data_IF_091741153712
#
_entry.id   IF_091741153712
#
_cell.length_a   1.000
_cell.length_b   1.000
_cell.length_c   1.000
_cell.angle_alpha   90.00
_cell.angle_beta   90.00
_cell.angle_gamma   90.00
#
_symmetry.space_group_name_H-M   'P 1'
#
loop_
_entity.id
_entity.type
_entity.pdbx_description
1 polymer ?
#
# COMPACT_ATOMS: atom_id res chain seq x y z
N UNK A 1 7.85 12.08 -6.31
CA UNK A 1 6.34 12.61 -6.94
C UNK A 1 5.28 10.77 -6.16
N UNK A 2 5.90 9.75 -6.48
CA UNK A 2 5.31 9.03 -6.22
C UNK A 2 4.86 8.45 -4.62
N UNK A 3 5.65 9.26 -3.94
CA UNK A 3 5.36 8.73 -2.44
C UNK A 3 4.39 9.61 -2.10
N UNK A 4 4.53 10.98 -2.73
CA UNK A 4 3.49 12.14 -2.21
C UNK A 4 2.12 11.62 -2.32
N UNK A 5 2.26 10.78 -3.92
CA UNK A 5 0.83 9.88 -4.96
C UNK A 5 0.29 9.40 -3.30
N UNK A 6 1.20 8.36 -3.30
CA UNK A 6 0.84 7.21 -2.59
C UNK A 6 0.13 7.57 -1.18
N UNK A 7 0.70 8.33 -0.74
CA UNK A 7 0.45 8.77 0.82
C UNK A 7 -1.11 9.78 0.43
N UNK A 8 -1.43 10.51 -0.17
CA UNK A 8 -2.82 10.92 -0.67
C UNK A 8 -3.82 10.02 -1.12
N UNK A 9 -2.93 8.68 -1.73
CA UNK A 9 -4.14 7.91 -1.77
C UNK A 9 -4.57 6.92 -0.76
N UNK A 10 -3.50 7.05 0.04
CA UNK A 10 -3.87 6.58 1.86
C UNK A 10 -5.77 7.24 1.79
N UNK A 11 -5.45 8.43 1.83
CA UNK A 11 -6.97 9.30 2.18
C UNK A 11 -8.07 8.79 1.19
N UNK A 12 -7.96 8.95 -0.53
CA UNK A 12 -8.68 9.79 -1.41
C UNK A 12 -9.16 8.30 -2.14
N UNK A 13 -8.51 7.15 -1.88
CA UNK A 13 -8.79 5.90 -2.27
C UNK A 13 -8.55 4.82 -1.25
N UNK A 14 -8.67 4.92 0.33
CA UNK A 14 -8.56 4.19 1.32
C UNK A 14 -8.94 2.76 1.00
N UNK A 15 -9.96 2.24 0.68
CA UNK A 15 -10.17 0.75 -0.04
C UNK A 15 -9.23 0.07 -1.04
N UNK A 16 -8.34 0.66 -1.50
CA UNK A 16 -7.19 0.21 -2.29
C UNK A 16 -5.77 0.40 -2.26
N UNK A 17 -5.96 1.82 -1.80
CA UNK A 17 -4.21 2.09 -1.48
C UNK A 17 -4.36 2.61 0.06
N UNK A 18 -3.23 2.59 1.17
CA UNK A 18 -3.20 2.57 2.36
C UNK A 18 -1.51 2.56 2.89
N UNK A 19 -1.09 2.98 3.52
CA UNK A 19 0.33 2.95 4.30
C UNK A 19 -0.07 2.26 5.03
N UNK A 20 -0.96 1.66 5.62
CA UNK A 20 -1.22 0.28 6.35
C UNK A 20 -1.55 -0.72 5.43
N UNK A 21 -1.08 -0.41 4.46
CA UNK A 21 -1.60 -1.92 3.07
C UNK A 21 0.07 -2.44 2.75
N UNK A 22 -0.60 -3.41 1.53
CA UNK A 22 1.44 -3.76 0.79
C UNK A 22 0.98 -3.34 -0.07
N UNK A 23 2.32 -3.89 -0.91
CA UNK A 23 2.38 -3.43 -2.56
C UNK A 23 3.52 -3.65 -2.99
N UNK A 24 3.66 -3.71 -4.21
CA UNK A 24 4.73 -3.94 -4.75
C UNK A 24 5.34 -2.38 -5.89
N UNK A 25 6.51 -1.98 -6.59
CA UNK A 25 6.61 -1.04 -6.97
C UNK A 25 7.52 -1.25 -7.72
N UNK A 26 7.40 -1.29 -9.28
CA UNK A 26 8.53 -1.31 -10.60
C UNK A 26 9.01 -0.26 -10.68
N UNK A 27 10.52 0.44 -11.20
CA UNK A 27 10.73 2.10 -10.61
C UNK A 27 12.26 1.52 -11.75
N UNK A 28 11.55 2.82 -12.74
CA UNK A 28 12.79 2.99 -13.97
C UNK A 28 12.90 4.18 -13.65
N UNK A 29 14.55 3.67 -13.53
CA UNK A 29 15.90 4.76 -13.04
C UNK A 29 16.40 5.78 -14.38
N UNK A 30 15.94 6.67 -14.54
CA UNK A 30 16.29 7.35 -16.14
C UNK A 30 17.80 7.68 -16.30
N UNK A 31 18.39 8.46 -15.01
CA UNK A 31 19.62 8.60 -14.91
C UNK A 31 20.62 7.42 -15.15
N UNK A 32 20.69 5.99 -14.73
CA UNK A 32 21.54 4.76 -15.22
C UNK A 32 20.47 3.88 -16.43
N UNK A 33 19.05 4.05 -16.37
CA UNK A 33 18.69 3.16 -17.58
C UNK A 33 18.01 1.75 -17.13
N UNK A 34 18.45 1.63 -15.52
CA UNK A 34 17.39 0.43 -14.84
C UNK A 34 16.63 0.42 -14.37
N UNK A 35 16.21 -0.65 -13.91
CA UNK A 35 14.58 -0.77 -13.84
C UNK A 35 14.96 -1.40 -12.22
N UNK A 36 13.80 -1.13 -11.51
CA UNK A 36 14.34 -1.98 -10.26
C UNK A 36 13.12 -2.52 -9.51
N UNK A 37 12.70 -3.55 -8.82
CA UNK A 37 11.67 -4.02 -8.02
C UNK A 37 11.55 -3.81 -6.64
N UNK A 38 10.63 -3.08 -6.23
CA UNK A 38 10.57 -3.13 -4.19
C UNK A 38 9.73 -3.81 -3.98
N UNK A 39 9.88 -4.68 -3.11
CA UNK A 39 8.60 -5.14 -2.53
C UNK A 39 8.29 -4.62 -1.11
N UNK A 40 6.79 -4.38 -0.88
CA UNK A 40 6.44 -3.52 0.22
C UNK A 40 5.34 -4.45 0.58
N UNK A 41 5.65 -5.77 0.56
CA UNK A 41 4.76 -6.64 1.10
C UNK A 41 5.32 -7.12 2.87
N UNK A 42 4.55 -7.14 3.73
CA UNK A 42 4.92 -7.57 4.87
C UNK A 42 4.74 -8.61 5.06
N UNK A 43 5.17 -9.76 6.06
CA UNK A 43 4.99 -10.68 6.40
C UNK A 43 3.85 -11.68 6.94
N UNK A 44 3.02 -12.99 7.00
CA UNK A 44 1.87 -12.73 7.58
C UNK A 44 2.96 -13.25 9.40
N UNK A 45 1.77 -13.01 10.50
CA UNK A 45 2.05 -12.29 11.47
C UNK A 45 2.54 -14.00 12.13
N UNK A 46 4.02 -13.87 12.87
CA UNK A 46 3.97 -15.24 13.40
C UNK A 46 3.15 -16.05 14.49
N UNK A 47 2.13 -15.40 15.05
CA UNK A 47 1.30 -15.34 16.22
C UNK A 47 0.06 -16.49 15.12
N UNK A 48 0.30 -16.10 13.58
CA UNK A 48 -1.19 -16.78 12.84
C UNK A 48 -1.01 -18.39 12.79
N UNK A 49 -2.51 -18.79 13.54
CA UNK A 49 -2.70 -20.24 13.85
C UNK A 49 -3.72 -20.40 12.41
N UNK A 50 -2.80 -21.05 11.76
CA UNK A 50 -3.62 -21.28 10.29
C UNK A 50 -4.51 -22.67 10.28
N UNK A 51 -4.93 -23.66 11.71
CA UNK A 51 -5.98 -24.41 11.32
C UNK A 51 -7.08 -23.22 12.23
N UNK A 52 -7.04 -22.53 13.25
CA UNK A 52 -8.05 -21.72 13.51
C UNK A 52 -8.80 -20.79 12.58
N UNK A 53 -7.71 -20.56 11.23
CA UNK A 53 -8.78 -19.57 10.04
C UNK A 53 -9.39 -20.37 8.84
N UNK A 54 -10.47 -19.65 8.98
CA UNK A 54 -11.67 -20.01 7.85
C UNK A 54 -11.75 -19.34 6.60
N UNK A 55 -12.25 -19.07 5.09
CA UNK A 55 -12.30 -18.58 4.49
C UNK A 55 -12.77 -17.13 4.57
N UNK A 56 -13.79 -17.04 5.80
CA UNK A 56 -14.16 -15.48 6.21
C UNK A 56 -13.38 -14.72 6.69
N UNK A 57 -12.74 -15.73 7.49
CA UNK A 57 -11.22 -14.84 8.69
C UNK A 57 -10.35 -14.58 7.87
N UNK A 58 -9.88 -15.52 6.96
CA UNK A 58 -8.73 -14.81 5.99
C UNK A 58 -9.13 -13.62 4.97
N UNK A 59 -10.37 -13.36 4.85
CA UNK A 59 -10.75 -12.45 3.90
C UNK A 59 -11.17 -10.92 4.62
N UNK A 60 -11.93 -10.94 5.98
CA UNK A 60 -12.20 -10.22 6.82
C UNK A 60 -12.01 -9.89 8.07
N UNK A 61 -12.33 -8.76 8.41
CA UNK A 61 -11.70 -8.89 10.29
C UNK A 61 -10.28 -9.05 10.54
N UNK A 62 -10.15 -8.32 11.33
CA UNK A 62 -8.40 -8.39 12.13
C UNK A 62 -8.00 -9.23 11.90
N UNK A 63 -8.67 -10.62 12.25
CA UNK A 63 -7.56 -11.74 11.66
C UNK A 63 -6.88 -12.24 10.41
N UNK A 64 -7.36 -11.62 9.10
CA UNK A 64 -6.72 -11.02 7.98
C UNK A 64 -5.77 -10.28 7.56
N UNK A 65 -5.07 -9.19 8.59
CA UNK A 65 -4.43 -8.19 8.63
C UNK A 65 -2.91 -8.89 8.61
N UNK A 66 -2.21 -8.58 7.83
CA UNK A 66 -0.56 -8.70 7.77
C UNK A 66 0.12 -7.98 8.01
N UNK A 67 1.30 -7.71 8.37
CA UNK A 67 2.18 -6.80 8.16
C UNK A 67 2.19 -5.61 7.38
N UNK A 68 1.78 -4.38 7.61
CA UNK A 68 1.74 -3.40 7.18
C UNK A 68 3.23 -3.06 6.52
N UNK A 69 3.42 -3.43 4.82
CA UNK A 69 4.47 -2.85 4.60
C UNK A 69 5.00 -1.33 3.36
N UNK A 70 3.53 -1.17 2.92
CA UNK A 70 3.34 0.65 2.09
C UNK A 70 4.50 1.39 2.57
N UNK A 71 3.87 1.91 4.19
CA UNK A 71 5.30 3.10 4.49
C UNK A 71 6.28 2.91 4.50
N UNK A 72 6.82 1.67 5.26
CA UNK A 72 8.63 1.26 5.18
C UNK A 72 9.12 1.52 3.80
N UNK A 73 8.41 0.46 2.62
CA UNK A 73 8.75 0.53 1.16
C UNK A 73 8.88 2.35 0.60
N UNK A 74 8.09 3.16 1.29
CA UNK A 74 8.32 4.56 0.70
C UNK A 74 9.14 5.04 1.38
N UNK A 75 9.39 4.92 2.89
CA UNK A 75 10.95 5.12 3.30
C UNK A 75 11.75 4.68 2.25
N UNK A 76 12.33 3.64 2.51
CA UNK A 76 13.12 2.98 1.30
C UNK A 76 13.36 3.42 0.18
N UNK A 77 12.10 4.05 -0.60
CA UNK A 77 12.00 4.69 -2.04
C UNK A 77 12.55 6.11 -1.89
N UNK A 78 12.35 6.66 -0.80
CA UNK A 78 11.98 8.36 -0.32
C UNK A 78 13.97 8.14 0.21
N UNK A 79 14.46 7.63 0.44
CA UNK A 79 15.74 7.49 1.33
C UNK A 79 16.73 7.39 -0.50
N UNK A 80 16.50 6.34 -1.16
CA UNK A 80 17.44 5.67 -1.78
C UNK A 80 17.36 6.68 -3.30
N UNK A 81 16.27 7.32 -3.51
CA UNK A 81 15.92 7.72 -5.27
C UNK A 81 15.36 9.57 -4.79
N UNK A 82 14.87 9.61 -3.74
CA UNK A 82 13.80 11.01 -3.14
C UNK A 82 15.38 11.93 -3.34
N UNK A 83 14.61 12.99 -2.96
CA UNK A 83 15.19 14.21 -2.58
C UNK A 83 14.50 15.25 -1.71
N UNK A 84 13.34 15.04 -1.83
CA UNK A 84 12.75 15.63 -0.40
C UNK A 84 12.49 15.01 0.64
N UNK A 85 12.34 16.29 1.71
CA UNK A 85 11.88 15.33 3.07
C UNK A 85 10.76 15.00 3.37
N UNK A 86 10.40 14.35 4.20
CA UNK A 86 9.19 13.24 4.74
C UNK A 86 7.91 14.52 4.51
N UNK A 87 8.35 15.62 5.01
CA UNK A 87 6.97 16.62 5.64
C UNK A 87 6.40 17.23 4.19
N UNK A 88 7.43 17.50 3.02
CA UNK A 88 7.70 17.63 2.08
C UNK A 88 6.69 16.90 1.54
N UNK A 89 6.89 15.69 0.76
CA UNK A 89 5.84 14.74 0.64
C UNK A 89 4.61 14.16 1.03
N UNK A 90 4.61 14.28 2.18
CA UNK A 90 3.48 14.66 3.11
C UNK A 90 2.24 15.29 3.30
N UNK A 91 3.06 16.81 2.71
CA UNK A 91 2.07 17.95 3.20
C UNK A 91 0.57 18.13 2.04
N UNK A 92 0.84 17.22 1.44
CA UNK A 92 -0.54 17.81 0.55
C UNK A 92 -1.27 16.39 1.19
N UNK A 93 -0.78 15.19 1.81
CA UNK A 93 -1.94 13.84 2.01
C UNK A 93 -2.49 14.89 3.72
N UNK A 94 -1.94 15.08 5.08
CA UNK A 94 -1.96 15.89 5.92
C UNK A 94 -3.21 17.01 5.64
N UNK A 95 -2.90 17.90 4.83
CA UNK A 95 -3.73 19.06 4.54
C UNK A 95 -4.89 18.12 3.72
N UNK A 96 -5.41 17.59 2.94
CA UNK A 96 -6.61 16.88 3.30
C UNK A 96 -7.70 15.95 4.02
N UNK A 97 -6.48 15.48 4.92
CA UNK A 97 -6.96 14.40 5.82
C UNK A 97 -7.61 15.43 7.02
N UNK A 98 -7.06 16.90 7.48
CA UNK A 98 -7.53 17.61 7.92
C UNK A 98 -8.37 18.86 7.75
N UNK A 99 -7.89 19.46 6.13
CA UNK A 99 -9.07 19.91 5.77
C UNK A 99 -10.05 19.84 5.07
N UNK A 100 -10.10 18.23 4.73
CA UNK A 100 -11.34 17.32 3.88
C UNK A 100 -11.10 17.63 2.19
N UNK A 101 -11.73 16.44 1.54
CA UNK A 101 -11.76 16.93 0.00
C UNK A 101 -12.72 16.32 -0.14
N UNK A 102 -13.45 16.72 -1.37
CA UNK A 102 -15.14 16.20 -2.19
C UNK A 102 -14.81 14.32 -2.24
N UNK A 103 -15.07 14.03 -1.65
CA UNK A 103 -14.87 12.36 -1.58
C UNK A 103 -15.84 12.10 -2.65
N UNK A 104 -15.52 11.28 -3.21
CA UNK A 104 -15.57 10.29 -5.16
C UNK A 104 -16.98 9.91 -4.59
N UNK A 105 -17.84 9.77 -5.76
CA UNK A 105 -18.64 8.24 -6.13
C UNK A 105 -18.33 6.82 -5.80
N UNK A 106 -16.82 6.42 -6.43
CA UNK A 106 -17.15 4.94 -6.43
C UNK A 106 -16.33 5.08 -4.82
N UNK A 107 -15.83 5.83 -4.20
CA UNK A 107 -15.66 5.54 -2.79
C UNK A 107 -16.74 5.31 -1.78
N UNK A 108 -17.45 6.19 -2.05
CA UNK A 108 -19.19 6.28 -1.39
C UNK A 108 -20.08 5.06 -1.89
N UNK A 109 -19.67 4.17 -2.99
CA UNK A 109 -20.73 3.07 -3.48
C UNK A 109 -19.81 2.01 -2.51
N UNK A 110 -18.36 2.15 -2.81
CA UNK A 110 -17.62 0.90 -1.79
C UNK A 110 -18.16 1.32 -0.36
N UNK A 111 -17.70 2.07 0.27
CA UNK A 111 -18.03 2.24 1.67
C UNK A 111 -19.88 1.71 1.97
N UNK A 112 -20.17 2.03 0.78
CA UNK A 112 -22.15 1.84 1.15
C UNK A 112 -22.36 0.24 0.47
N UNK A 113 -21.52 -0.60 -0.58
CA UNK A 113 -21.21 -2.01 0.13
C UNK A 113 -20.96 -2.78 1.05
N UNK A 114 -19.98 -2.27 1.52
CA UNK A 114 -19.51 -2.69 2.82
C UNK A 114 -20.00 -2.40 4.41
N UNK A 115 -20.66 -1.16 4.33
CA UNK A 115 -21.50 -0.84 5.59
C UNK A 115 -21.95 -1.57 6.84
N UNK A 116 -22.58 -3.08 6.19
CA UNK A 116 -22.80 -4.14 7.38
C UNK A 116 -21.25 -4.51 8.15
N UNK A 117 -20.45 -4.71 7.25
CA UNK A 117 -19.20 -4.83 8.04
C UNK A 117 -18.49 -4.20 8.64
N UNK A 118 -18.18 -2.89 8.08
CA UNK A 118 -17.54 -1.91 8.62
C UNK A 118 -18.60 -1.13 10.12
N UNK A 119 -19.70 -1.38 9.81
CA UNK A 119 -20.28 -1.08 11.33
C UNK A 119 -20.14 -2.24 12.64
N UNK A 120 -19.87 -3.19 12.12
CA UNK A 120 -19.10 -3.69 13.31
C UNK A 120 -18.24 -3.67 13.78
N UNK A 121 -17.31 -2.50 13.26
CA UNK A 121 -15.98 -2.16 14.41
C UNK A 121 -16.17 -0.91 14.15
N UNK A 122 -16.01 -0.71 15.74
CA UNK A 122 -15.92 1.16 16.15
C UNK A 122 -14.99 1.88 15.37
N UNK A 123 -13.70 1.60 15.31
CA UNK A 123 -13.01 2.64 14.32
C UNK A 123 -12.89 2.81 13.41
N UNK A 124 -13.80 1.62 12.49
CA UNK A 124 -14.55 1.57 11.00
C UNK A 124 -15.53 2.61 11.05
N UNK A 125 -16.23 2.52 11.64
CA UNK A 125 -17.85 3.78 12.05
C UNK A 125 -16.99 5.13 12.61
N UNK A 126 -16.28 5.35 13.27
CA UNK A 126 -15.31 6.61 13.84
C UNK A 126 -15.19 7.21 12.00
N UNK A 127 -14.62 6.38 11.22
CA UNK A 127 -13.30 6.74 10.87
C UNK A 127 -14.40 7.03 9.46
N UNK A 128 -15.40 6.21 8.89
CA UNK A 128 -15.88 6.01 7.78
C UNK A 128 -17.45 6.55 7.77
N UNK A 129 -17.89 6.35 9.03
CA UNK A 129 -19.39 7.38 9.13
C UNK A 129 -19.13 8.97 10.13
N UNK A 130 -18.96 9.43 9.54
CA UNK A 130 -18.39 10.73 10.55
C UNK A 130 -19.38 11.32 10.83
N UNK A 131 -20.82 11.07 10.18
CA UNK A 131 -22.14 11.93 10.56
C UNK A 131 -22.97 10.70 11.05
N UNK A 132 -22.94 9.60 11.50
CA UNK A 132 -23.76 8.26 11.44
C UNK A 132 -24.24 7.57 10.55
N UNK A 133 -23.91 7.76 9.49
CA UNK A 133 -24.02 7.66 7.92
C UNK A 133 -23.32 7.72 7.11
N UNK A 134 -23.23 6.69 6.00
CA UNK A 134 -22.47 6.71 4.66
C UNK A 134 -22.34 8.13 4.14
N UNK A 135 -21.55 8.65 3.83
CA UNK A 135 -20.71 9.93 2.82
C UNK A 135 -21.74 10.62 1.80
N UNK A 136 -22.10 11.71 1.16
CA UNK A 136 -22.64 11.40 0.10
C UNK A 136 -21.30 12.22 -1.08
N UNK A 137 -21.56 11.88 -2.10
CA UNK A 137 -20.22 12.06 -3.16
C UNK A 137 -20.12 13.04 -3.67
N UNK A 138 -19.01 13.67 -3.10
CA UNK A 138 -18.72 15.30 -3.55
C UNK A 138 -18.97 16.32 -2.05
N UNK A 139 -19.27 15.32 -1.39
CA UNK A 139 -19.09 16.05 0.61
C UNK A 139 -17.85 16.20 1.01
N UNK A 140 -17.78 17.20 1.83
CA UNK A 140 -16.31 16.83 2.36
C UNK A 140 -16.16 15.93 3.51
N UNK A 141 -14.64 14.80 2.90
CA UNK A 141 -14.50 14.15 4.13
C UNK A 141 -13.18 14.39 4.43
N UNK A 142 -13.00 14.29 5.93
CA UNK A 142 -11.62 14.24 6.28
C UNK A 142 -11.60 12.85 7.45
N UNK A 143 -10.08 12.71 7.74
CA UNK A 143 -10.01 11.96 8.42
C UNK A 143 -8.90 12.30 9.40
N UNK A 144 -8.85 12.83 10.53
CA UNK A 144 -7.87 13.62 11.98
C UNK A 144 -6.65 12.51 12.22
N UNK A 145 -7.30 11.22 12.26
CA UNK A 145 -6.64 10.30 12.98
C UNK A 145 -5.30 10.02 12.08
N UNK A 146 -5.63 9.84 10.63
CA UNK A 146 -4.91 9.77 10.06
C UNK A 146 -3.71 10.83 9.93
N UNK A 147 -4.31 12.30 9.70
CA UNK A 147 -3.45 13.63 9.97
C UNK A 147 -2.54 13.29 10.96
N UNK A 148 -3.32 12.84 12.23
CA UNK A 148 -2.29 12.98 13.59
C UNK A 148 -1.04 11.83 13.29
N UNK A 149 -1.37 10.28 12.88
CA UNK A 149 -0.44 10.01 12.43
C UNK A 149 0.61 9.87 11.40
N UNK A 150 -0.04 10.77 10.22
CA UNK A 150 1.10 11.15 9.76
C UNK A 150 1.68 12.10 9.96
N UNK A 151 1.49 13.46 10.52
CA UNK A 151 2.06 14.51 11.55
C UNK A 151 3.24 13.78 12.30
N UNK A 152 3.05 12.95 13.40
CA UNK A 152 3.82 11.77 14.28
C UNK A 152 5.20 11.63 13.32
N UNK A 153 4.70 11.11 12.17
CA UNK A 153 5.95 10.43 11.49
C UNK A 153 6.93 11.38 10.80
N UNK A 154 6.04 12.48 10.09
CA UNK A 154 6.74 13.64 10.15
C UNK A 154 7.73 14.38 11.01
N UNK A 155 7.41 14.53 12.37
CA UNK A 155 7.85 15.19 13.30
C UNK A 155 8.94 14.34 14.18
N UNK A 156 8.99 13.02 13.89
CA UNK A 156 10.22 12.15 13.94
C UNK A 156 11.58 12.51 12.86
N UNK A 157 11.01 12.55 11.50
CA UNK A 157 11.88 13.25 10.62
C UNK A 157 12.64 14.36 11.09
N UNK A 158 11.98 15.24 11.50
CA UNK A 158 11.96 16.73 11.64
C UNK A 158 12.79 16.86 13.22
N UNK A 159 12.80 16.02 14.01
CA UNK A 159 13.48 16.04 15.58
C UNK A 159 14.54 15.37 14.86
N UNK A 160 14.88 14.43 14.40
CA UNK A 160 16.26 13.46 14.00
C UNK A 160 17.06 14.93 13.51
N UNK A 161 16.54 15.46 12.27
CA UNK A 161 17.23 16.80 11.56
C UNK A 161 17.64 17.75 12.26
N UNK A 162 16.68 18.60 13.42
CA UNK A 162 17.48 18.94 14.19
C UNK A 162 18.50 18.53 15.15
N UNK A 163 18.87 17.60 15.76
CA UNK A 163 19.45 17.02 16.62
C UNK A 163 20.55 16.51 15.53
N UNK A 164 20.73 16.84 14.60
CA UNK A 164 22.17 17.23 13.64
C UNK A 164 22.34 15.75 12.50
N UNK A 165 21.13 14.72 12.99
CA UNK A 165 21.42 13.62 11.85
C UNK A 165 21.02 13.75 10.49
N UNK A 166 21.58 12.75 9.66
CA UNK A 166 21.73 12.73 8.44
C UNK A 166 20.37 12.75 8.02
N UNK A 167 19.58 13.40 6.59
CA UNK A 167 18.43 12.72 5.90
C UNK A 167 18.45 11.13 6.05
N UNK A 168 19.24 10.94 6.19
CA UNK A 168 18.67 9.08 5.49
C UNK A 168 18.21 8.58 7.45
N UNK A 169 19.17 9.01 8.18
CA UNK A 169 18.93 8.32 9.69
C UNK A 169 17.71 9.31 10.41
N UNK A 170 17.69 10.42 9.81
CA UNK A 170 16.10 10.74 10.17
C UNK A 170 14.89 10.32 9.24
N UNK A 171 14.96 10.04 8.01
CA UNK A 171 13.63 9.52 7.12
C UNK A 171 13.53 7.56 8.31
N UNK A 172 15.20 7.49 8.44
CA UNK A 172 15.21 6.11 9.17
C UNK A 172 14.24 6.08 10.29
N UNK A 173 14.28 7.49 11.49
CA UNK A 173 13.87 7.97 12.71
C UNK A 173 11.99 7.66 12.64
N UNK A 174 11.35 8.57 11.21
CA UNK A 174 10.26 8.59 10.73
C UNK A 174 9.97 6.50 10.61
N UNK A 175 10.59 5.55 10.12
CA UNK A 175 10.64 3.81 10.09
C UNK A 175 10.44 3.65 11.66
N UNK A 176 11.60 4.28 12.50
CA UNK A 176 11.71 3.76 13.42
C UNK A 176 10.37 3.79 14.20
N UNK A 177 9.41 4.82 14.38
CA UNK A 177 8.33 5.43 15.23
C UNK A 177 7.29 4.49 14.53
N UNK A 178 7.32 4.53 13.11
CA UNK A 178 6.05 3.08 12.90
C UNK A 178 6.20 1.98 13.24
N UNK A 179 7.67 1.37 13.07
CA UNK A 179 7.53 -0.27 13.43
C UNK A 179 8.29 -0.40 14.52
N UNK A 180 8.81 0.22 15.42
CA UNK A 180 9.55 0.02 16.80
C UNK A 180 8.58 1.25 17.59
N UNK A 181 8.34 2.23 17.33
CA UNK A 181 7.60 3.09 18.03
C UNK A 181 6.35 3.37 19.13
N UNK A 182 5.84 4.43 19.01
CA UNK A 182 4.44 4.24 19.64
C UNK A 182 3.20 4.13 18.85
N UNK A 183 3.22 3.79 17.31
CA UNK A 183 2.41 3.43 16.49
C UNK A 183 2.19 1.93 16.23
N UNK A 184 3.68 1.09 16.48
CA UNK A 184 3.97 -0.06 16.65
C UNK A 184 3.20 -1.09 18.08
N UNK A 185 3.57 0.01 18.96
CA UNK A 185 2.57 -0.53 20.08
C UNK A 185 1.05 -0.49 19.80
N UNK A 186 0.76 0.69 19.65
CA UNK A 186 -1.01 0.96 19.35
C UNK A 186 -1.22 -0.37 18.48
N UNK A 187 -0.45 -0.77 17.50
CA UNK A 187 -0.99 -1.97 16.61
C UNK A 187 -0.67 -3.29 17.57
N UNK A 188 -0.43 -3.45 18.24
CA UNK A 188 -0.07 -4.40 19.07
C UNK A 188 -1.20 -4.62 19.91
N UNK A 189 -1.41 -3.55 20.91
CA UNK A 189 -2.52 -3.53 21.46
C UNK A 189 -3.70 -3.47 20.59
N UNK A 190 -3.64 -2.81 19.63
CA UNK A 190 -5.46 -3.08 19.33
C UNK A 190 -5.53 -4.29 18.47
N UNK A 191 -4.66 -4.86 17.99
CA UNK A 191 -4.70 -6.66 17.53
C UNK A 191 -4.82 -7.23 18.76
N UNK A 192 -4.03 -7.55 19.79
CA UNK A 192 -4.35 -8.04 21.02
C UNK A 192 -5.58 -7.78 21.99
N UNK A 193 -6.46 -6.76 21.70
CA UNK A 193 -7.40 -6.22 22.01
C UNK A 193 -9.07 -6.74 21.33
N UNK A 194 -8.66 -7.15 20.21
CA UNK A 194 -9.28 -7.29 18.87
C UNK A 194 -9.05 -9.07 18.45
N UNK A 195 -8.23 -9.97 18.93
CA UNK A 195 -8.22 -11.17 18.68
C UNK A 195 -7.29 -11.29 17.52
N UNK A 196 -6.72 -10.44 16.72
CA UNK A 196 -5.77 -10.46 15.95
C UNK A 196 -4.36 -10.84 15.96
N UNK A 197 -4.01 -11.44 15.13
CA UNK A 197 -2.40 -11.75 15.47
C UNK A 197 -0.94 -10.85 14.78
N UNK A 198 -1.37 -9.55 14.94
CA UNK A 198 0.11 -9.15 14.49
C UNK A 198 0.52 -8.25 16.01
N UNK A 199 1.76 -8.24 16.05
CA UNK A 199 2.39 -8.23 17.25
C UNK A 199 3.45 -6.90 17.22
N UNK A 200 3.88 -6.27 17.86
CA UNK A 200 5.08 -5.07 17.68
C UNK A 200 6.26 -5.95 17.17
N UNK A 201 6.49 -7.06 18.09
CA UNK A 201 7.68 -8.04 17.51
C UNK A 201 7.43 -8.20 15.82
N UNK A 202 5.96 -8.42 15.01
CA UNK A 202 5.74 -8.81 13.75
C UNK A 202 6.47 -7.24 13.14
N UNK A 203 6.12 -5.96 13.47
CA UNK A 203 6.33 -4.90 13.00
C UNK A 203 7.52 -4.52 12.85
N UNK A 204 8.61 -5.04 14.31
CA UNK A 204 10.04 -4.59 14.57
C UNK A 204 10.66 -5.09 13.41
N UNK A 205 10.30 -6.59 13.16
CA UNK A 205 11.33 -7.30 12.34
C UNK A 205 11.10 -6.93 10.42
N UNK A 206 9.82 -6.41 10.33
CA UNK A 206 9.54 -5.71 9.27
C UNK A 206 10.98 -5.09 8.24
N UNK A 207 11.52 -5.32 7.34
CA UNK A 207 11.84 -4.56 5.82
C UNK A 207 11.33 -4.50 4.73
N UNK A 208 11.88 -3.34 3.81
CA UNK A 208 11.36 -3.45 2.28
C UNK A 208 12.59 -4.10 1.57
N UNK A 209 12.00 -4.84 0.56
CA UNK A 209 13.18 -5.84 -0.19
C UNK A 209 13.04 -5.59 -1.48
N UNK A 210 14.21 -4.61 -1.61
CA UNK A 210 14.80 -4.52 -3.20
C UNK A 210 15.28 -5.42 -3.90
N UNK A 211 14.81 -5.98 -5.40
CA UNK A 211 15.00 -7.16 -6.29
C UNK A 211 15.19 -6.43 -7.54
N UNK A 212 15.98 -7.88 -9.17
CA UNK A 212 16.27 -7.40 -9.57
C UNK A 212 14.39 -7.61 -9.95
N UNK A 213 13.96 -7.48 -11.21
CA UNK A 213 12.78 -7.28 -11.87
C UNK A 213 13.01 -8.65 -12.55
N UNK A 214 11.60 -9.34 -12.82
CA UNK A 214 11.57 -10.42 -13.99
C UNK A 214 11.60 -9.29 -15.34
N UNK A 215 12.11 -9.88 -16.25
CA UNK A 215 12.01 -9.45 -17.83
C UNK A 215 11.46 -10.22 -18.78
N UNK A 216 11.01 -9.81 -19.78
CA UNK A 216 11.10 -10.41 -21.06
C UNK A 216 11.05 -9.32 -22.54
N UNK A 217 10.97 -10.09 -23.57
CA UNK A 217 10.92 -9.09 -24.39
C UNK A 217 9.70 -9.18 -25.12
N UNK A 218 9.11 -8.59 -25.81
CA UNK A 218 7.77 -8.93 -26.39
C UNK A 218 7.78 -7.87 -27.53
N UNK A 219 7.80 -8.53 -28.84
CA UNK A 219 7.30 -7.76 -29.97
C UNK A 219 8.55 -6.63 -30.21
N UNK A 220 9.88 -6.53 -29.35
CA UNK A 220 11.13 -5.51 -29.54
C UNK A 220 11.01 -4.76 -28.66
N UNK A 221 10.07 -4.85 -27.23
CA UNK A 221 10.18 -4.01 -26.59
C UNK A 221 10.79 -5.00 -25.08
N UNK A 222 11.09 -4.33 -24.19
CA UNK A 222 11.77 -4.90 -22.92
C UNK A 222 10.49 -4.61 -21.89
N UNK A 223 10.07 -5.45 -21.68
CA UNK A 223 8.63 -5.93 -20.43
C UNK A 223 9.37 -6.19 -18.95
N UNK A 224 9.25 -5.44 -17.93
CA UNK A 224 9.71 -5.96 -16.91
C UNK A 224 8.26 -5.77 -15.91
N UNK A 225 8.65 -6.86 -14.73
CA UNK A 225 7.17 -6.26 -14.06
C UNK A 225 8.00 -6.84 -12.10
N UNK A 226 7.14 -7.14 -11.50
CA UNK A 226 8.05 -7.34 -9.96
C UNK A 226 8.15 -9.58 -10.13
N UNK A 227 9.27 -9.82 -9.36
CA UNK A 227 9.54 -10.98 -9.06
C UNK A 227 8.79 -11.39 -7.81
N UNK A 228 8.77 -12.99 -7.97
CA UNK A 228 8.05 -13.59 -6.90
C UNK A 228 7.85 -12.79 -5.88
N UNK A 229 6.31 -12.38 -5.03
CA UNK A 229 5.36 -12.56 -4.35
C UNK A 229 4.18 -12.01 -4.70
N UNK A 230 4.61 -11.07 -5.51
CA UNK A 230 3.26 -10.88 -6.88
C UNK A 230 3.26 -12.22 -7.77
N UNK A 231 2.31 -13.15 -7.62
CA UNK A 231 2.43 -13.92 -9.40
C UNK A 231 1.84 -13.29 -10.64
N UNK A 232 1.26 -12.03 -10.22
CA UNK A 232 1.23 -11.63 -11.48
C UNK A 232 1.48 -11.04 -12.35
N UNK A 233 3.30 -10.52 -11.92
CA UNK A 233 4.13 -10.07 -12.75
C UNK A 233 5.01 -11.56 -13.34
N UNK A 234 4.49 -11.88 -13.20
CA UNK A 234 5.33 -13.65 -13.57
C UNK A 234 4.56 -14.17 -14.88
N UNK A 235 3.25 -14.38 -14.43
CA UNK A 235 2.20 -14.70 -15.01
C UNK A 235 1.79 -13.79 -16.33
N UNK A 236 1.80 -11.90 -16.15
CA UNK A 236 1.81 -11.26 -17.72
C UNK A 236 3.02 -11.67 -18.42
N UNK A 237 4.01 -12.10 -18.04
CA UNK A 237 5.32 -12.19 -18.97
C UNK A 237 5.10 -13.84 -19.78
N UNK A 238 5.15 -14.42 -18.65
CA UNK A 238 4.24 -16.41 -19.33
C UNK A 238 3.22 -15.94 -20.61
N UNK A 239 2.55 -15.37 -20.43
CA UNK A 239 1.07 -14.60 -21.47
C UNK A 239 2.08 -14.29 -22.11
N UNK A 240 2.42 -13.15 -22.21
CA UNK A 240 3.37 -12.56 -23.53
C UNK A 240 3.72 -13.41 -24.00
N UNK A 241 4.79 -13.99 -23.81
CA UNK A 241 5.78 -15.28 -24.45
C UNK A 241 5.13 -16.13 -25.37
N UNK A 242 3.82 -16.67 -24.69
CA UNK A 242 2.59 -17.70 -25.16
C UNK A 242 2.34 -17.03 -26.30
N UNK A 243 1.77 -15.61 -26.45
CA UNK A 243 1.14 -15.37 -27.84
C UNK A 243 1.83 -14.70 -28.30
N UNK A 244 3.40 -14.76 -28.38
CA UNK A 244 4.12 -13.53 -29.40
C UNK A 244 4.06 -14.24 -31.09
N UNK A 245 4.11 -15.40 -30.57
CA UNK A 245 4.30 -16.33 -32.06
C UNK A 245 2.94 -16.01 -32.75
N UNK A 246 1.74 -15.12 -32.53
CA UNK A 246 0.72 -15.16 -32.79
C UNK A 246 0.52 -14.05 -33.29
N UNK A 247 -0.21 -13.77 -35.29
CA UNK A 247 -0.77 -12.61 -35.33
C UNK A 247 -2.04 -11.99 -34.70
N UNK A 248 -1.61 -11.18 -33.47
CA UNK A 248 -3.07 -10.99 -32.93
C UNK A 248 -3.87 -9.62 -33.66
N UNK A 249 -3.13 -8.99 -34.48
CA UNK A 249 -3.50 -7.93 -35.54
C UNK A 249 -4.74 -8.73 -36.58
N UNK A 250 -3.99 -10.08 -37.09
CA UNK A 250 -4.23 -10.72 -38.43
C UNK A 250 -5.83 -11.44 -37.92
N UNK A 251 -5.53 -11.79 -36.48
CA UNK A 251 -6.99 -12.59 -36.04
C UNK A 251 -7.94 -11.67 -35.45
N UNK A 252 -7.67 -10.02 -35.38
CA UNK A 252 -8.47 -8.68 -35.07
C UNK A 252 -8.99 -9.22 -33.54
N UNK A 253 -9.30 -7.75 -33.11
CA UNK A 253 -9.66 -7.75 -31.86
C UNK A 253 -11.17 -8.28 -31.67
N UNK A 254 -10.93 -9.37 -30.66
CA UNK A 254 -12.40 -9.63 -29.75
C UNK A 254 -13.34 -10.87 -30.95
N UNK A 255 -12.47 -10.92 -32.01
CA UNK A 255 -12.64 -12.07 -32.61
C UNK A 255 -12.79 -13.27 -31.77
N UNK A 256 -13.68 -14.46 -32.45
CA UNK A 256 -13.88 -15.33 -31.86
C UNK A 256 -12.26 -16.48 -31.48
N UNK A 257 -11.33 -16.38 -32.93
CA UNK A 257 -9.82 -16.35 -32.71
C UNK A 257 -8.81 -16.40 -31.49
N UNK A 258 -9.03 -14.71 -31.55
CA UNK A 258 -8.27 -14.11 -30.80
C UNK A 258 -9.19 -14.31 -28.64
N UNK A 259 -10.28 -14.32 -28.77
CA UNK A 259 -10.97 -15.03 -27.41
C UNK A 259 -10.50 -16.35 -27.22
N UNK A 260 -10.45 -17.54 -28.41
CA UNK A 260 -10.27 -18.51 -27.91
C UNK A 260 -8.71 -18.98 -27.93
N UNK A 261 -7.59 -18.38 -28.33
CA UNK A 261 -5.96 -18.30 -27.87
C UNK A 261 -6.12 -17.57 -26.59
N UNK A 262 -6.74 -16.78 -25.98
CA UNK A 262 -6.92 -15.89 -24.86
C UNK A 262 -7.13 -16.63 -23.73
N UNK A 263 -8.36 -18.02 -23.96
CA UNK A 263 -9.38 -18.54 -22.89
C UNK A 263 -8.00 -20.24 -22.65
N UNK A 264 -7.31 -20.66 -23.97
CA UNK A 264 -6.70 -21.99 -23.88
C UNK A 264 -5.09 -22.28 -23.27
#
# INVERSE_FOLDING_TARGET
>A
AAVAIQATLTLVEQMMSSIGGNGIMTIFEKATGKVYSLNMTGAAPKALDRESMTAETLNKGVRAGIVPGIFGGLISVLDRMGKLSLAEVFEPAIGYAENGYPIDPATVDYIQSQEEILRKHPTSVKAMFPKGRVPRAGEMFTWPDLASTLKKLVEAEQSALKSGKSRSEALQAAFDRFYKGDIAQEFDRFFKENDGFITAEDLEAYEPIWAEPVHTTFRGYDIFSSPSTSRGGLETLMQLNLVESYDLDAMGQNSAETLHLLAA
#
